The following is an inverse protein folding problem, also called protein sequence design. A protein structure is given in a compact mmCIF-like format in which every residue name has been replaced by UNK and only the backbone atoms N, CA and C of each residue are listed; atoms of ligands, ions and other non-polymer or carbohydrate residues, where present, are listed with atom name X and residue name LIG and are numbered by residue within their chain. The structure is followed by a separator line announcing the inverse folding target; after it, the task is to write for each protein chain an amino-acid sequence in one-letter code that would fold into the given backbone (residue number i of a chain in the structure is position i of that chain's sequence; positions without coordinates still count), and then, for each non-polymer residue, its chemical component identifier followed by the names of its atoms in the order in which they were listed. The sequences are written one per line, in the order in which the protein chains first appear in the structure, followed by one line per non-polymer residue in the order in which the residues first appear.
data_IF_931421204741
#
_entry.id   IF_931421204741
#
_cell.length_a   1.000
_cell.length_b   1.000
_cell.length_c   1.000
_cell.angle_alpha   90.00
_cell.angle_beta   90.00
_cell.angle_gamma   90.00
#
_symmetry.space_group_name_H-M   'P 1'
#
loop_
_entity.id
_entity.type
_entity.pdbx_description
1 polymer ?
#
# COMPACT_ATOMS: atom_id res chain seq x y z
N UNK A 1 27.35 24.51 -24.87
CA UNK A 1 26.05 24.71 -24.24
C UNK A 1 25.15 23.61 -25.21
N UNK A 2 25.29 22.83 -24.50
CA UNK A 2 24.81 21.17 -25.28
C UNK A 2 23.20 21.45 -25.11
N UNK A 3 22.07 21.65 -25.96
CA UNK A 3 20.78 21.86 -25.20
C UNK A 3 20.30 20.05 -25.92
N UNK A 4 20.37 19.44 -24.95
CA UNK A 4 19.45 18.55 -25.07
C UNK A 4 17.76 18.48 -25.26
N UNK A 5 17.60 18.47 -26.81
CA UNK A 5 16.38 18.41 -27.06
C UNK A 5 15.83 16.69 -26.54
N UNK A 6 15.02 17.01 -24.83
CA UNK A 6 13.94 15.72 -24.79
C UNK A 6 13.48 15.47 -26.31
N UNK A 7 13.86 14.44 -26.71
CA UNK A 7 12.89 13.84 -27.77
C UNK A 7 11.58 13.29 -27.49
N UNK A 8 10.56 14.26 -27.67
CA UNK A 8 9.29 14.05 -27.58
C UNK A 8 9.03 12.37 -28.14
N UNK A 9 8.27 11.79 -26.91
CA UNK A 9 8.18 10.43 -26.97
C UNK A 9 6.69 10.39 -27.78
N UNK A 10 6.89 9.18 -28.60
CA UNK A 10 5.56 9.12 -29.57
C UNK A 10 4.36 8.41 -28.05
N UNK A 11 2.97 8.81 -28.52
CA UNK A 11 1.81 8.23 -28.15
C UNK A 11 1.98 6.62 -27.81
N UNK A 12 2.21 5.99 -28.64
CA UNK A 12 2.45 4.34 -28.54
C UNK A 12 3.84 4.15 -27.25
N UNK A 13 4.57 4.93 -27.78
CA UNK A 13 5.89 4.47 -26.76
C UNK A 13 5.57 4.70 -25.42
N UNK A 14 4.92 6.57 -25.10
CA UNK A 14 3.87 6.46 -23.94
C UNK A 14 3.24 5.36 -23.10
N UNK A 15 2.13 4.67 -24.11
CA UNK A 15 1.35 4.42 -23.87
C UNK A 15 1.64 2.95 -23.58
N UNK A 16 3.13 1.99 -23.85
CA UNK A 16 3.97 0.41 -23.55
C UNK A 16 4.39 0.88 -22.18
N UNK A 17 5.34 2.16 -22.49
CA UNK A 17 5.42 2.54 -20.96
C UNK A 17 4.55 2.60 -19.35
N UNK A 18 3.92 2.70 -19.45
CA UNK A 18 2.66 3.24 -18.87
C UNK A 18 1.95 1.86 -18.48
N UNK A 19 1.64 0.96 -19.15
CA UNK A 19 1.56 -0.68 -19.00
C UNK A 19 2.56 -1.38 -19.17
N UNK A 20 3.56 -0.76 -18.46
CA UNK A 20 4.59 -1.45 -18.02
C UNK A 20 4.44 -1.07 -16.79
N UNK A 21 4.22 0.07 -16.60
CA UNK A 21 4.34 0.79 -14.72
C UNK A 21 3.07 -0.07 -14.25
N UNK A 22 1.76 -0.32 -15.33
CA UNK A 22 0.31 -0.63 -14.71
C UNK A 22 0.89 -2.61 -14.40
N UNK A 23 1.57 -2.91 -14.87
CA UNK A 23 1.87 -4.42 -14.81
C UNK A 23 1.99 -4.90 -13.34
N UNK A 24 1.56 -6.29 -12.86
CA UNK A 24 1.19 -6.80 -11.60
C UNK A 24 3.15 -6.73 -10.65
N UNK A 25 2.78 -6.05 -9.47
CA UNK A 25 3.73 -6.51 -8.90
C UNK A 25 4.94 -7.20 -8.99
N UNK A 26 6.25 -7.13 -9.28
CA UNK A 26 7.12 -7.92 -9.03
C UNK A 26 7.33 -8.39 -7.75
N UNK A 27 6.33 -9.61 -6.96
CA UNK A 27 5.83 -10.01 -5.45
C UNK A 27 7.84 -9.57 -4.96
N UNK A 28 7.48 -8.68 -3.81
CA UNK A 28 8.85 -9.30 -2.96
C UNK A 28 8.95 -10.66 -2.70
N UNK A 29 9.97 -11.50 -2.90
CA UNK A 29 9.96 -12.58 -2.97
C UNK A 29 10.84 -12.55 -1.35
N UNK A 30 9.93 -12.27 0.02
CA UNK A 30 10.83 -12.64 0.85
C UNK A 30 11.19 -13.88 0.87
N UNK A 31 12.49 -13.81 1.70
CA UNK A 31 12.71 -15.49 1.24
C UNK A 31 12.19 -16.10 2.83
N UNK A 32 11.33 -17.30 2.12
CA UNK A 32 10.93 -17.82 3.17
C UNK A 32 11.81 -19.04 4.19
N UNK A 33 12.74 -18.67 3.79
CA UNK A 33 13.45 -19.22 4.70
C UNK A 33 14.28 -18.42 5.62
N UNK A 34 14.29 -17.38 5.67
CA UNK A 34 14.73 -16.73 7.03
C UNK A 34 13.34 -16.20 8.09
N UNK A 35 12.46 -16.62 8.06
CA UNK A 35 11.68 -15.74 9.05
C UNK A 35 10.51 -16.70 9.37
N UNK A 36 10.34 -17.13 10.51
CA UNK A 36 9.46 -18.59 10.91
C UNK A 36 7.80 -17.79 11.18
N UNK A 37 8.26 -16.32 11.62
CA UNK A 37 6.60 -15.85 11.82
C UNK A 37 6.10 -14.86 10.49
N UNK A 38 6.68 -15.29 9.22
CA UNK A 38 6.50 -14.30 8.45
C UNK A 38 4.94 -15.05 8.04
N UNK A 39 3.63 -14.68 7.89
CA UNK A 39 2.45 -14.61 7.62
C UNK A 39 2.37 -13.80 6.03
N UNK A 40 1.97 -14.58 4.92
CA UNK A 40 1.35 -14.19 3.60
C UNK A 40 -0.07 -14.52 4.03
N UNK A 41 -0.66 -12.80 3.42
CA UNK A 41 -2.42 -12.92 3.23
C UNK A 41 -2.61 -12.54 1.99
N UNK A 42 -2.87 -13.05 1.37
CA UNK A 42 -3.76 -12.92 -0.13
C UNK A 42 -5.23 -12.21 0.21
N UNK A 43 -5.27 -10.98 -0.06
CA UNK A 43 -6.94 -10.49 -0.95
C UNK A 43 -7.54 -9.94 -1.66
N UNK A 44 -8.47 -10.62 -2.06
CA UNK A 44 -8.91 -10.09 -3.61
C UNK A 44 -9.78 -8.77 -3.06
N UNK A 45 -9.58 -7.99 -3.97
CA UNK A 45 -10.15 -6.46 -4.10
C UNK A 45 -10.63 -6.11 -5.64
N UNK A 46 -11.95 -5.53 -5.98
CA UNK A 46 -12.53 -5.46 -6.94
C UNK A 46 -11.62 -3.77 -7.41
N UNK A 47 -11.79 -3.32 -6.55
CA UNK A 47 -10.92 -1.50 -7.24
C UNK A 47 -9.69 -1.54 -5.99
N UNK A 48 -8.69 -0.86 -6.64
CA UNK A 48 -7.94 0.11 -5.66
C UNK A 48 -8.84 1.54 -4.85
N UNK A 49 -10.10 1.83 -4.69
CA UNK A 49 -10.87 2.09 -4.18
C UNK A 49 -11.37 1.33 -2.92
N UNK A 50 -11.91 0.00 -3.08
CA UNK A 50 -11.96 -1.00 -2.14
C UNK A 50 -10.84 -1.41 -1.08
N UNK A 51 -9.71 -1.27 -1.63
CA UNK A 51 -8.13 -1.44 -0.85
C UNK A 51 -8.30 -0.14 0.10
N UNK A 52 -8.28 1.14 -0.57
CA UNK A 52 -8.04 2.51 0.46
C UNK A 52 -9.37 2.65 0.69
N UNK A 53 -10.34 1.85 1.11
CA UNK A 53 -11.38 2.06 1.67
C UNK A 53 -11.52 0.93 3.30
N UNK A 54 -10.32 -0.26 2.40
CA UNK A 54 -10.18 -1.09 3.83
C UNK A 54 -9.05 -0.58 4.67
N UNK A 55 -8.42 0.07 3.87
CA UNK A 55 -6.84 0.71 4.64
C UNK A 55 -7.34 1.93 5.56
N UNK A 56 -8.54 2.75 5.28
CA UNK A 56 -9.22 3.95 5.84
C UNK A 56 -10.12 3.58 7.06
N UNK A 57 -10.79 2.13 7.12
CA UNK A 57 -11.31 1.11 7.92
C UNK A 57 -10.36 1.21 9.25
N UNK A 58 -9.62 0.38 8.96
CA UNK A 58 -8.38 -0.24 10.13
C UNK A 58 -7.67 1.29 10.61
N UNK A 59 -7.46 1.76 9.67
CA UNK A 59 -7.01 3.63 10.76
C UNK A 59 -8.23 3.99 11.53
N UNK A 60 -9.04 4.17 10.86
CA UNK A 60 -10.28 4.68 12.22
C UNK A 60 -10.77 4.05 12.76
N UNK A 61 -10.30 2.34 13.05
CA UNK A 61 -10.86 1.76 14.27
C UNK A 61 -9.72 1.99 15.22
N UNK A 62 -8.42 2.08 14.59
CA UNK A 62 -7.31 2.39 15.55
C UNK A 62 -7.34 4.17 16.38
N UNK A 63 -7.61 4.78 15.99
CA UNK A 63 -8.17 6.14 15.90
C UNK A 63 -9.37 6.27 17.22
N UNK A 64 -9.93 5.50 16.93
CA UNK A 64 -11.33 5.23 17.94
C UNK A 64 -10.93 4.84 19.21
N UNK A 65 -9.72 3.29 19.05
CA UNK A 65 -9.50 2.53 20.06
C UNK A 65 -8.41 3.50 21.48
N UNK A 66 -7.52 4.89 20.19
CA UNK A 66 -6.79 5.84 21.41
C UNK A 66 -7.76 6.39 21.97
N UNK A 67 -8.55 7.11 20.73
CA UNK A 67 -9.43 8.13 21.64
C UNK A 67 -10.40 7.50 23.32
N UNK A 68 -10.25 6.02 23.04
CA UNK A 68 -11.42 5.50 24.01
C UNK A 68 -10.56 5.43 25.52
N UNK A 69 -10.92 6.29 26.44
CA UNK A 69 -10.20 6.01 27.49
C UNK A 69 -10.85 5.17 28.59
N UNK A 70 -11.84 4.61 28.26
CA UNK A 70 -12.21 2.97 29.45
C UNK A 70 -11.68 2.19 28.14
N UNK A 71 -10.75 2.30 27.58
CA UNK A 71 -10.01 1.25 26.59
C UNK A 71 -11.29 0.44 25.44
N UNK A 72 -10.45 -0.76 24.54
CA UNK A 72 -10.69 -1.35 23.19
C UNK A 72 -10.90 -2.35 23.63
N UNK A 73 -10.34 -3.39 24.80
CA UNK A 73 -10.57 -4.58 24.50
C UNK A 73 -11.80 -5.05 25.12
N UNK A 74 -12.42 -6.05 24.15
CA UNK A 74 -13.28 -6.77 24.36
C UNK A 74 -13.33 -7.88 25.79
N UNK A 75 -14.28 -8.05 26.11
CA UNK A 75 -13.72 -8.46 27.70
C UNK A 75 -13.93 -9.97 27.31
N UNK A 76 -14.15 -10.85 25.97
CA UNK A 76 -13.44 -11.77 25.79
C UNK A 76 -11.93 -12.10 25.35
N UNK A 77 -11.24 -10.74 25.66
CA UNK A 77 -9.52 -10.60 24.93
C UNK A 77 -8.85 -10.28 25.77
N UNK A 78 -9.25 -10.18 27.17
CA UNK A 78 -8.53 -9.71 28.20
C UNK A 78 -7.13 -10.04 28.45
N UNK A 79 -6.49 -11.12 27.65
CA UNK A 79 -5.10 -11.34 27.85
C UNK A 79 -4.51 -10.12 25.98
N UNK A 80 -5.06 -9.75 25.54
CA UNK A 80 -4.72 -9.22 24.09
C UNK A 80 -4.77 -7.50 24.66
N UNK A 81 -2.83 -6.81 24.82
CA UNK A 81 -2.71 -5.83 25.27
C UNK A 81 -3.41 -4.77 24.05
N UNK A 82 -4.19 -3.56 24.33
CA UNK A 82 -4.56 -2.65 23.64
C UNK A 82 -3.44 -2.08 22.59
N UNK A 83 -2.04 -1.67 22.98
CA UNK A 83 -1.82 -0.91 22.60
C UNK A 83 -0.57 -2.17 21.23
N UNK A 84 -0.71 -3.40 21.98
CA UNK A 84 -0.20 -4.03 20.86
C UNK A 84 -0.67 -4.42 19.61
N UNK A 85 -2.36 -4.48 19.89
CA UNK A 85 -3.35 -4.91 19.21
C UNK A 85 -3.36 -3.04 18.16
N UNK A 86 -3.32 -2.32 18.64
CA UNK A 86 -3.34 -1.45 17.60
C UNK A 86 -2.26 -1.72 16.92
N UNK A 87 -1.25 -1.03 17.14
CA UNK A 87 0.37 -1.59 16.76
C UNK A 87 0.16 -2.67 15.67
N UNK A 88 -0.38 -3.54 15.92
CA UNK A 88 -0.35 -5.14 15.28
C UNK A 88 -1.11 -4.35 13.48
N UNK A 89 -2.50 -3.42 14.17
CA UNK A 89 -3.39 -2.98 13.30
C UNK A 89 -2.75 -2.30 12.28
N UNK A 90 -2.06 -1.16 12.48
CA UNK A 90 -1.50 -0.25 11.78
C UNK A 90 -0.07 -0.72 11.10
N UNK A 91 0.51 -1.20 11.79
CA UNK A 91 1.06 -2.53 10.61
C UNK A 91 0.65 -3.21 9.83
N UNK A 92 -0.18 -3.74 10.15
CA UNK A 92 -1.25 -4.12 8.78
C UNK A 92 -1.89 -3.11 7.61
N UNK A 93 -1.99 -2.23 8.49
CA UNK A 93 -2.55 -0.56 7.55
C UNK A 93 -1.29 -0.46 6.76
N UNK A 94 -0.07 -0.43 6.92
CA UNK A 94 1.01 -0.33 6.31
C UNK A 94 1.54 -1.10 5.23
N UNK A 95 1.75 -2.22 5.92
CA UNK A 95 1.70 -3.48 4.68
C UNK A 95 0.76 -3.52 3.51
N UNK A 96 -0.40 -3.01 3.45
CA UNK A 96 -1.83 -2.80 3.03
C UNK A 96 -1.21 -1.36 2.30
N UNK A 97 -0.59 -0.34 2.57
CA UNK A 97 -0.64 0.84 1.98
C UNK A 97 -0.08 0.12 0.20
N UNK A 98 0.06 0.53 -0.82
CA UNK A 98 0.62 0.45 -1.91
C UNK A 98 1.52 1.17 -2.17
N UNK A 99 2.65 1.81 -1.14
CA UNK A 99 3.50 2.87 -1.13
C UNK A 99 4.42 2.69 -3.33
N UNK A 100 4.50 1.65 -3.55
CA UNK A 100 5.03 1.27 -4.81
C UNK A 100 4.07 1.72 -5.67
N UNK A 101 2.71 1.69 -5.56
CA UNK A 101 1.45 1.99 -6.45
C UNK A 101 1.68 3.48 -6.64
N UNK A 102 1.89 4.33 -5.21
CA UNK A 102 2.13 5.63 -5.32
C UNK A 102 3.21 6.31 -6.71
N UNK A 103 4.21 5.52 -6.50
CA UNK A 103 5.38 5.91 -7.13
C UNK A 103 5.04 5.73 -9.09
N UNK A 104 4.32 4.21 -8.90
CA UNK A 104 4.00 4.09 -10.25
C UNK A 104 3.17 4.81 -11.12
N UNK A 105 2.25 5.34 -9.82
CA UNK A 105 1.46 6.37 -10.19
C UNK A 105 1.81 7.90 -10.86
N UNK A 106 3.03 8.36 -9.84
CA UNK A 106 3.83 9.79 -10.16
C UNK A 106 4.81 8.92 -11.57
N UNK A 107 5.17 7.72 -11.54
CA UNK A 107 6.16 7.74 -13.04
C UNK A 107 4.84 7.87 -14.00
N UNK A 108 3.83 7.28 -14.14
CA UNK A 108 2.64 7.50 -15.18
C UNK A 108 1.83 8.57 -15.69
N UNK A 109 2.11 9.94 -14.05
CA UNK A 109 1.84 10.94 -14.58
C UNK A 109 2.70 11.93 -15.31
N UNK A 110 3.72 11.66 -15.09
CA UNK A 110 5.22 12.55 -15.64
C UNK A 110 5.24 11.63 -17.01
N UNK A 111 4.96 10.40 -17.47
CA UNK A 111 4.82 9.93 -18.78
C UNK A 111 3.77 10.55 -19.32
N UNK A 112 2.27 10.54 -18.91
CA UNK A 112 1.06 10.99 -19.65
C UNK A 112 0.78 12.29 -19.44
N UNK A 113 1.88 13.31 -18.48
CA UNK A 113 1.21 14.86 -18.58
C UNK A 113 2.36 15.34 -18.77
N UNK A 114 3.69 15.25 -19.10
CA UNK A 114 4.70 15.50 -19.44
C UNK A 114 5.43 16.22 -18.17
N UNK A 115 5.62 16.31 -16.85
CA UNK A 115 6.05 16.71 -15.71
C UNK A 115 7.80 16.56 -15.85
#
# INVERSE_FOLDING_TARGET
METNKSVAKTDKEKLAEAIELLSPRKRRHYKRGNNVTMQEVSFEVTSNGELRYIISCLLRVCILALENEEGFCSPRLSSCSEDLTIATILDLADSLMPDTQLDSYDALEKVLLGG
#
